data_IF_650597202337
#
_entry.id   IF_650597202337
#
_cell.length_a   1.000
_cell.length_b   1.000
_cell.length_c   1.000
_cell.angle_alpha   90.00
_cell.angle_beta   90.00
_cell.angle_gamma   90.00
#
_symmetry.space_group_name_H-M   'P 1'
#
loop_
_entity.id
_entity.type
_entity.pdbx_description
1 polymer ?
#
# COMPACT_ATOMS: atom_id res chain seq x y z
N UNK A 1 -17.99 -16.75 -3.87
CA UNK A 1 -18.35 -15.31 -2.88
C UNK A 1 -16.87 -14.70 -3.07
N UNK A 2 -15.72 -14.71 -2.71
CA UNK A 2 -14.35 -14.34 -2.43
C UNK A 2 -14.50 -13.18 -3.70
N UNK A 3 -14.12 -13.11 -4.61
CA UNK A 3 -13.79 -12.06 -5.90
C UNK A 3 -14.00 -11.01 -5.69
N UNK A 4 -15.29 -10.63 -5.42
CA UNK A 4 -15.97 -9.40 -4.83
C UNK A 4 -15.43 -8.71 -4.07
N UNK A 5 -15.08 -9.24 -2.68
CA UNK A 5 -14.96 -8.94 -1.73
C UNK A 5 -13.17 -8.68 -1.62
N UNK A 6 -12.51 -9.01 -3.07
CA UNK A 6 -11.19 -8.51 -3.02
C UNK A 6 -10.94 -7.51 -3.52
N UNK A 7 -11.91 -6.93 -4.60
CA UNK A 7 -11.44 -5.68 -5.54
C UNK A 7 -11.42 -4.55 -4.96
N UNK A 8 -11.94 -4.29 -3.50
CA UNK A 8 -11.71 -2.90 -2.92
C UNK A 8 -10.36 -2.67 -2.28
N UNK A 9 -9.67 -3.60 -1.43
CA UNK A 9 -8.96 -3.53 -1.09
C UNK A 9 -7.44 -3.37 -1.98
N UNK A 10 -7.88 -4.49 -3.40
CA UNK A 10 -6.78 -4.41 -3.89
C UNK A 10 -6.93 -2.85 -4.72
N UNK A 11 -8.22 -2.52 -5.45
CA UNK A 11 -7.73 -1.10 -6.13
C UNK A 11 -7.39 0.23 -4.99
N UNK A 12 -7.51 0.03 -3.62
CA UNK A 12 -7.39 1.00 -2.95
C UNK A 12 -6.24 1.06 -2.46
N UNK A 13 -5.37 0.09 -2.26
CA UNK A 13 -3.82 -0.37 -2.63
C UNK A 13 -3.03 0.49 -3.74
N UNK A 14 -3.67 0.02 -4.79
CA UNK A 14 -3.18 0.38 -6.12
C UNK A 14 -3.19 2.09 -6.00
N UNK A 15 -4.17 2.48 -6.04
CA UNK A 15 -4.77 4.19 -5.56
C UNK A 15 -3.56 4.81 -4.61
N UNK A 16 -3.28 4.15 -3.55
CA UNK A 16 -2.25 4.25 -2.70
C UNK A 16 -0.96 4.21 -3.02
N UNK A 17 -0.41 3.14 -3.72
CA UNK A 17 1.17 3.07 -4.36
C UNK A 17 0.99 3.66 -5.72
N UNK A 18 0.23 4.39 -6.18
CA UNK A 18 0.37 4.91 -7.53
C UNK A 18 0.28 6.41 -6.84
N UNK A 19 -0.39 7.37 -5.76
CA UNK A 19 -0.31 8.35 -5.40
C UNK A 19 1.28 8.67 -4.95
N UNK A 20 2.07 7.07 -3.81
CA UNK A 20 3.24 7.14 -3.49
C UNK A 20 4.66 7.43 -4.56
N UNK A 21 4.24 6.78 -5.53
CA UNK A 21 5.20 6.65 -7.04
C UNK A 21 5.28 7.94 -7.54
N UNK A 22 3.79 8.60 -7.16
CA UNK A 22 4.08 10.19 -7.77
C UNK A 22 4.67 11.36 -6.67
N UNK A 23 4.77 10.68 -5.00
CA UNK A 23 5.70 11.30 -4.53
C UNK A 23 7.13 11.35 -4.56
N UNK A 24 7.50 9.89 -4.64
CA UNK A 24 8.84 10.07 -5.23
C UNK A 24 9.26 10.59 -6.52
N UNK A 25 8.61 10.83 -7.36
CA UNK A 25 8.96 11.30 -8.27
C UNK A 25 9.20 12.82 -8.33
N UNK A 26 7.85 13.67 -7.92
CA UNK A 26 8.42 14.97 -6.88
C UNK A 26 9.21 15.04 -6.77
N UNK A 27 9.77 14.10 -5.29
CA UNK A 27 10.65 14.51 -4.43
C UNK A 27 12.55 14.20 -5.79
N UNK A 28 12.26 12.90 -6.03
CA UNK A 28 13.47 12.63 -7.07
C UNK A 28 13.99 13.67 -8.18
N UNK A 29 13.12 14.10 -8.50
CA UNK A 29 13.70 15.10 -10.23
C UNK A 29 13.63 16.94 -9.70
N UNK A 30 12.87 17.00 -8.08
CA UNK A 30 13.28 18.31 -7.67
C UNK A 30 14.94 18.75 -7.37
N UNK A 31 15.36 19.11 -8.00
CA UNK A 31 16.93 19.88 -7.58
C UNK A 31 17.15 20.82 -6.35
N UNK A 32 15.99 21.61 -6.50
CA UNK A 32 15.90 22.72 -5.77
C UNK A 32 16.14 22.06 -4.01
N UNK A 33 15.79 21.00 -3.71
CA UNK A 33 15.27 20.06 -2.56
C UNK A 33 16.84 19.45 -1.78
N UNK A 34 17.13 19.95 -0.80
CA UNK A 34 18.11 19.46 0.15
C UNK A 34 18.65 17.71 0.27
N UNK A 35 19.48 17.56 -0.23
CA UNK A 35 19.99 16.03 -0.32
C UNK A 35 19.54 15.38 0.72
N UNK A 36 19.31 15.56 2.26
CA UNK A 36 18.76 14.50 3.45
C UNK A 36 17.28 14.71 3.43
N UNK A 37 16.57 15.86 2.60
CA UNK A 37 14.92 16.02 2.54
C UNK A 37 14.67 15.23 1.33
N UNK A 38 15.26 15.11 0.42
CA UNK A 38 15.34 14.24 -1.01
C UNK A 38 15.07 13.02 -0.77
N UNK A 39 16.23 12.17 0.30
CA UNK A 39 16.51 10.50 0.53
C UNK A 39 15.49 10.83 1.40
N UNK A 40 15.05 11.35 2.57
CA UNK A 40 13.66 10.92 3.29
C UNK A 40 12.24 11.12 2.85
N UNK A 41 11.97 11.75 1.62
CA UNK A 41 11.18 12.24 0.63
C UNK A 41 10.58 11.18 -0.32
N UNK A 42 12.00 10.46 -0.47
CA UNK A 42 11.55 9.33 -1.09
C UNK A 42 11.58 8.02 -0.43
N UNK A 43 12.33 7.90 0.92
CA UNK A 43 12.08 6.62 1.51
C UNK A 43 11.36 6.23 2.03
N UNK A 44 10.13 7.31 2.63
CA UNK A 44 9.21 7.40 3.81
C UNK A 44 8.02 6.65 2.67
N UNK A 45 7.95 7.60 1.96
CA UNK A 45 6.63 6.77 0.75
C UNK A 45 6.97 5.24 0.25
N UNK A 46 8.33 5.12 -0.01
CA UNK A 46 8.79 3.42 -0.23
C UNK A 46 8.42 2.77 0.82
N UNK A 47 8.76 3.13 1.78
CA UNK A 47 8.47 1.85 2.79
C UNK A 47 6.60 1.79 3.42
N UNK A 48 6.36 2.81 3.14
CA UNK A 48 4.75 3.10 3.54
C UNK A 48 4.09 1.91 2.25
N UNK A 49 5.08 2.61 1.24
CA UNK A 49 3.84 1.71 -0.02
C UNK A 49 4.57 0.11 0.31
N UNK A 50 5.19 -0.17 0.46
CA UNK A 50 6.07 -1.88 0.87
C UNK A 50 5.11 -2.16 2.43
N UNK A 51 5.10 -1.45 3.01
CA UNK A 51 3.69 -1.52 4.24
C UNK A 51 2.67 -1.46 3.51
N UNK A 52 1.95 -1.21 2.97
CA UNK A 52 0.35 -0.65 2.15
C UNK A 52 0.45 -2.81 1.25
N UNK A 53 1.53 -2.71 0.60
CA UNK A 53 1.35 -3.90 0.35
C UNK A 53 1.14 -5.55 0.81
N UNK A 54 2.28 -4.95 1.85
CA UNK A 54 2.27 -6.28 3.07
C UNK A 54 1.07 -6.47 3.91
N UNK A 55 -0.07 -5.48 3.94
CA UNK A 55 -1.14 -5.29 4.71
C UNK A 55 -1.90 -6.11 3.36
N UNK A 56 -2.44 -6.24 2.30
CA UNK A 56 -2.53 -6.36 1.66
C UNK A 56 -2.77 -7.96 0.82
N UNK A 57 -1.94 -8.34 1.30
CA UNK A 57 -1.11 -9.53 1.38
C UNK A 57 -1.65 -10.30 2.32
N UNK A 58 -1.57 -9.67 3.49
CA UNK A 58 -2.10 -10.63 4.70
C UNK A 58 -4.11 -10.69 4.62
N UNK A 59 -4.49 -9.48 4.23
CA UNK A 59 -5.85 -9.27 3.96
C UNK A 59 -6.40 -10.63 2.72
N UNK A 60 -5.53 -11.20 1.66
CA UNK A 60 -5.92 -11.72 0.96
C UNK A 60 -5.63 -13.00 1.41
N UNK A 61 -4.75 -13.04 1.97
CA UNK A 61 -4.75 -14.62 2.66
C UNK A 61 -5.80 -15.07 4.08
N UNK A 62 -6.01 -14.09 4.60
CA UNK A 62 -7.63 -14.07 5.47
C UNK A 62 -8.51 -14.30 5.01
N UNK A 63 -9.07 -13.74 3.45
CA UNK A 63 -10.12 -13.65 3.18
C UNK A 63 -10.15 -15.02 2.40
N UNK A 64 -8.89 -15.40 1.93
CA UNK A 64 -8.65 -16.75 1.39
C UNK A 64 -8.93 -17.83 2.16
N UNK A 65 -8.02 -18.00 3.64
CA UNK A 65 -7.73 -19.01 4.05
C UNK A 65 -9.57 -18.71 5.17
N UNK A 66 -10.46 -18.11 4.93
CA UNK A 66 -12.00 -18.51 5.55
C UNK A 66 -11.68 -17.69 6.76
N UNK A 67 -11.14 -17.44 7.57
CA UNK A 67 -10.01 -16.89 8.79
C UNK A 67 -10.87 -15.62 9.12
N UNK A 68 -11.82 -14.54 7.95
CA UNK A 68 -12.95 -13.62 8.20
C UNK A 68 -14.38 -14.33 8.50
N UNK A 69 -14.25 -15.49 7.85
CA UNK A 69 -16.09 -16.54 8.14
C UNK A 69 -15.87 -16.73 9.68
N UNK A 70 -15.08 -17.44 10.39
CA UNK A 70 -14.96 -17.82 11.50
C UNK A 70 -15.01 -16.82 12.56
N UNK A 71 -14.75 -15.39 12.75
CA UNK A 71 -14.79 -14.31 13.42
C UNK A 71 -16.49 -14.13 13.24
N UNK A 72 -16.96 -14.33 11.99
CA UNK A 72 -18.55 -13.91 11.98
C UNK A 72 -19.40 -15.03 13.04
N UNK A 73 -19.05 -15.77 13.96
CA UNK A 73 -19.55 -17.02 14.65
C UNK A 73 -19.46 -16.99 16.16
N UNK A 74 -18.69 -14.97 16.55
CA UNK A 74 -18.79 -14.98 18.17
C UNK A 74 -20.01 -13.69 17.69
#
# INVERSE_FOLDING_TARGET
MHKKKMIAPIVITAVVVLYFIGFVFLFAFDDSIPFLIKILGVAIPLLLAGACVYVLVERIKEIRSGEEDDISKY
#
